data_IF_426531917432
#
_entry.id   IF_426531917432
#
_cell.length_a   1.000
_cell.length_b   1.000
_cell.length_c   1.000
_cell.angle_alpha   90.00
_cell.angle_beta   90.00
_cell.angle_gamma   90.00
#
_symmetry.space_group_name_H-M   'P 1'
#
loop_
_entity.id
_entity.type
_entity.pdbx_description
1 polymer ?
#
# COMPACT_ATOMS: atom_id res chain seq x y z
N UNK A 1 15.88 -7.69 30.55
CA UNK A 1 14.61 -6.36 30.12
C UNK A 1 13.86 -6.91 28.61
N UNK A 2 14.90 -7.45 27.78
CA UNK A 2 14.56 -7.73 26.49
C UNK A 2 13.92 -8.67 26.20
N UNK A 3 13.59 -10.22 26.87
CA UNK A 3 13.27 -11.62 27.04
C UNK A 3 11.63 -11.08 27.86
N UNK A 4 11.33 -10.40 28.58
CA UNK A 4 9.95 -10.17 29.07
C UNK A 4 9.15 -9.31 27.77
N UNK A 5 9.47 -8.15 26.98
CA UNK A 5 8.53 -7.57 26.37
C UNK A 5 8.62 -8.60 24.99
N UNK A 6 9.14 -9.47 24.47
CA UNK A 6 8.92 -10.64 23.66
C UNK A 6 7.94 -11.34 24.09
N UNK A 7 8.27 -12.04 25.38
CA UNK A 7 6.45 -12.63 25.45
C UNK A 7 5.91 -12.06 25.80
N UNK A 8 5.40 -10.84 26.25
CA UNK A 8 3.66 -10.50 26.07
C UNK A 8 3.58 -9.85 24.89
N UNK A 9 4.57 -9.52 23.89
CA UNK A 9 4.36 -9.40 22.63
C UNK A 9 4.16 -10.98 22.00
N UNK A 10 4.31 -11.96 22.33
CA UNK A 10 3.85 -13.13 21.53
C UNK A 10 2.33 -13.38 22.04
N UNK A 11 2.20 -13.26 23.45
CA UNK A 11 0.51 -13.46 23.60
C UNK A 11 -0.62 -12.43 23.31
N UNK A 12 0.04 -11.00 22.57
CA UNK A 12 -0.38 -10.24 22.05
C UNK A 12 -0.96 -10.88 20.74
N UNK A 13 0.12 -11.46 19.66
CA UNK A 13 0.18 -11.85 18.90
C UNK A 13 -1.22 -13.10 18.63
N UNK A 14 -1.03 -13.53 19.68
CA UNK A 14 -1.60 -14.95 19.88
C UNK A 14 -3.44 -14.92 20.00
N UNK A 15 -3.47 -13.50 21.02
CA UNK A 15 -4.80 -13.30 21.04
C UNK A 15 -5.44 -13.09 20.16
N UNK A 16 -4.88 -11.84 18.92
CA UNK A 16 -4.92 -11.09 17.88
C UNK A 16 -5.03 -11.78 16.79
N UNK A 17 -4.59 -13.29 16.36
CA UNK A 17 -4.78 -14.29 15.26
C UNK A 17 -5.08 -15.47 15.79
N UNK A 18 -5.59 -15.47 17.25
CA UNK A 18 -5.88 -16.96 17.65
C UNK A 18 -4.52 -18.31 18.10
N UNK A 19 -5.12 -18.89 19.11
CA UNK A 19 -4.54 -19.26 19.45
C UNK A 19 -3.84 -20.68 18.78
N UNK A 20 -4.58 -20.98 17.62
CA UNK A 20 -3.74 -21.78 16.56
C UNK A 20 -2.70 -21.16 15.63
N UNK A 21 -2.45 -19.80 15.69
CA UNK A 21 -1.44 -18.94 15.07
C UNK A 21 0.17 -19.71 15.27
N UNK A 22 0.39 -19.32 14.37
CA UNK A 22 2.10 -20.02 14.33
C UNK A 22 2.97 -18.99 14.15
N UNK A 23 3.66 -18.16 15.31
CA UNK A 23 4.69 -16.97 14.84
C UNK A 23 6.15 -17.62 13.80
N UNK A 24 6.43 -17.26 12.91
CA UNK A 24 7.18 -17.66 12.29
C UNK A 24 8.47 -17.61 12.51
N UNK A 25 8.30 -15.66 12.74
CA UNK A 25 9.67 -14.59 13.52
C UNK A 25 9.33 -13.52 13.97
N UNK A 26 10.19 -13.15 15.05
CA UNK A 26 10.09 -12.05 15.47
C UNK A 26 11.44 -10.70 15.33
N UNK A 27 11.24 -10.04 14.70
CA UNK A 27 12.46 -9.14 15.12
C UNK A 27 12.30 -7.91 15.11
N UNK A 28 13.28 -6.84 15.89
CA UNK A 28 13.56 -5.46 15.82
C UNK A 28 13.98 -4.73 14.38
N UNK A 29 13.49 -3.90 14.54
CA UNK A 29 13.56 -2.95 13.14
C UNK A 29 14.31 -1.56 13.56
N UNK A 30 15.39 -1.04 13.54
CA UNK A 30 15.99 0.05 13.80
C UNK A 30 15.09 1.12 12.31
N UNK A 31 14.75 1.16 11.34
CA UNK A 31 14.15 2.34 10.31
C UNK A 31 12.86 2.72 11.35
N UNK A 32 11.73 2.00 12.37
CA UNK A 32 10.97 2.01 12.49
C UNK A 32 10.50 2.07 14.00
N UNK A 33 11.79 1.85 14.81
CA UNK A 33 11.70 1.59 15.92
C UNK A 33 10.92 0.35 16.84
N UNK A 34 9.87 -0.26 15.60
CA UNK A 34 8.72 -1.09 16.00
C UNK A 34 9.60 -2.70 15.87
N UNK A 35 8.98 -3.77 16.64
CA UNK A 35 9.42 -4.74 16.27
C UNK A 35 8.46 -5.52 15.37
N UNK A 36 8.99 -6.01 14.27
CA UNK A 36 8.02 -6.48 13.01
C UNK A 36 8.04 -8.12 13.60
N UNK A 37 7.50 -8.69 12.95
CA UNK A 37 6.75 -10.10 13.24
C UNK A 37 6.22 -10.75 12.02
N UNK A 38 6.49 -12.31 11.80
CA UNK A 38 5.86 -13.20 10.72
C UNK A 38 4.93 -14.35 11.64
N UNK A 39 3.80 -14.30 10.91
CA UNK A 39 2.75 -15.22 11.61
C UNK A 39 1.89 -15.84 10.56
N UNK A 40 1.44 -17.21 10.70
CA UNK A 40 0.31 -18.07 10.11
C UNK A 40 -0.47 -18.09 10.97
N UNK A 41 -1.70 -17.93 10.30
CA UNK A 41 -3.04 -17.94 11.18
C UNK A 41 -4.31 -18.74 9.99
N UNK A 42 -5.28 -19.14 10.61
CA UNK A 42 -6.54 -19.44 9.53
C UNK A 42 -7.73 -18.33 9.83
N UNK A 43 -8.49 -18.11 8.91
CA UNK A 43 -9.35 -17.21 8.54
C UNK A 43 -10.41 -18.26 8.15
N UNK A 44 -10.97 -18.76 8.88
CA UNK A 44 -12.31 -19.51 7.94
C UNK A 44 -11.74 -20.55 7.38
N UNK A 45 -11.97 -21.26 6.27
CA UNK A 45 -11.24 -22.22 5.67
C UNK A 45 -9.80 -21.59 4.37
N UNK A 46 -9.51 -20.50 5.08
CA UNK A 46 -8.60 -19.66 4.36
C UNK A 46 -7.10 -19.66 5.14
N UNK A 47 -5.69 -20.22 4.45
CA UNK A 47 -4.66 -20.11 5.43
C UNK A 47 -4.09 -18.70 4.95
N UNK A 48 -3.53 -17.84 5.95
CA UNK A 48 -2.99 -16.30 5.87
C UNK A 48 -1.56 -16.74 6.56
N UNK A 49 -0.21 -15.72 5.94
CA UNK A 49 0.85 -15.42 6.13
C UNK A 49 0.85 -13.56 6.05
N UNK A 50 0.86 -13.74 7.37
CA UNK A 50 1.09 -11.57 7.80
C UNK A 50 2.41 -11.46 8.45
N UNK A 51 3.07 -10.43 7.68
CA UNK A 51 3.84 -9.41 7.91
C UNK A 51 3.16 -8.30 8.65
N UNK A 52 3.44 -8.25 10.47
CA UNK A 52 2.90 -7.33 11.00
C UNK A 52 3.82 -6.89 11.86
N UNK A 53 3.46 -5.83 12.84
CA UNK A 53 4.56 -4.83 13.38
C UNK A 53 3.93 -4.26 15.10
N UNK A 54 4.33 -4.00 15.70
CA UNK A 54 3.84 -3.39 17.46
C UNK A 54 4.63 -2.09 16.78
N UNK A 55 3.15 -1.08 16.87
CA UNK A 55 3.56 0.30 17.12
C UNK A 55 2.46 1.04 17.80
N UNK A 56 2.74 2.40 17.83
CA UNK A 56 1.03 2.83 18.06
C UNK A 56 0.15 3.08 17.56
N UNK A 57 -0.97 2.65 17.88
CA UNK A 57 -1.99 2.59 17.09
C UNK A 57 -2.59 4.15 16.80
N UNK A 58 -2.87 4.47 15.75
CA UNK A 58 -3.24 6.03 14.91
C UNK A 58 -4.88 5.62 15.86
N UNK A 59 -5.24 4.48 15.89
CA UNK A 59 -6.94 4.11 15.75
C UNK A 59 -7.56 3.86 17.31
N UNK A 60 -6.90 4.20 18.14
CA UNK A 60 -7.40 5.06 19.88
C UNK A 60 -7.62 4.22 20.70
N UNK A 61 -6.20 3.41 21.05
CA UNK A 61 -5.64 2.33 21.88
C UNK A 61 -5.53 3.57 22.91
N UNK A 62 -5.35 3.03 24.47
CA UNK A 62 -4.19 3.95 25.50
C UNK A 62 -3.41 4.40 25.02
N UNK A 63 -2.51 5.96 25.07
CA UNK A 63 -1.41 6.03 24.71
C UNK A 63 -0.40 4.90 25.57
N UNK A 64 0.57 4.37 25.21
CA UNK A 64 1.21 3.34 25.71
C UNK A 64 1.57 1.88 26.07
N UNK A 65 0.35 1.04 24.41
CA UNK A 65 0.05 -0.08 24.83
C UNK A 65 1.03 -0.59 23.02
N UNK A 66 1.54 -1.99 23.14
CA UNK A 66 1.83 -2.19 21.83
C UNK A 66 0.48 -2.75 21.11
N UNK A 67 0.04 -2.45 20.20
CA UNK A 67 -0.72 -2.82 19.51
C UNK A 67 -0.07 -3.64 18.14
N UNK A 68 -1.09 -4.63 17.88
CA UNK A 68 -0.77 -5.57 16.72
C UNK A 68 -1.22 -4.34 15.40
N UNK A 69 -0.27 -3.99 14.17
CA UNK A 69 -0.92 -3.80 13.43
C UNK A 69 -0.53 -4.81 12.20
N UNK A 70 -1.48 -5.23 11.05
CA UNK A 70 -1.13 -6.00 9.58
C UNK A 70 -0.28 -4.65 8.92
N UNK A 71 0.73 -5.37 8.14
CA UNK A 71 1.21 -4.58 7.24
C UNK A 71 1.02 -4.93 6.20
N UNK A 72 1.40 -6.42 5.86
CA UNK A 72 1.11 -7.16 4.48
C UNK A 72 0.63 -8.71 4.95
N UNK A 73 -0.27 -8.68 3.76
CA UNK A 73 -0.70 -10.28 3.92
C UNK A 73 -0.73 -10.91 2.80
N UNK A 74 -0.76 -12.53 2.77
CA UNK A 74 -0.75 -13.55 1.85
C UNK A 74 -1.31 -14.96 2.08
N UNK A 75 -2.88 -15.15 1.07
CA UNK A 75 -3.31 -16.12 1.28
C UNK A 75 -2.27 -17.33 0.71
N UNK A 76 -1.77 -18.42 1.67
CA UNK A 76 -0.78 -19.01 1.28
C UNK A 76 -1.09 -20.53 -0.14
N UNK A 77 -2.73 -20.31 -0.18
CA UNK A 77 -2.74 -20.79 -1.36
C UNK A 77 -2.87 -20.31 -2.67
N UNK A 78 -3.28 -19.05 -2.71
CA UNK A 78 -3.22 -17.95 -3.94
C UNK A 78 -2.13 -16.67 -3.43
N UNK A 79 -1.00 -16.84 -3.86
CA UNK A 79 0.01 -15.89 -2.98
C UNK A 79 0.00 -14.84 -3.66
N UNK A 80 -0.68 -15.09 -5.17
CA UNK A 80 -0.43 -13.91 -6.02
C UNK A 80 -2.07 -12.72 -5.99
N UNK A 81 -3.21 -13.43 -5.20
CA UNK A 81 -4.13 -12.46 -4.29
C UNK A 81 -4.06 -11.37 -3.96
N UNK A 82 -4.10 -10.21 -4.07
CA UNK A 82 -4.26 -9.08 -2.56
C UNK A 82 -5.17 -9.53 -1.70
N UNK A 83 -4.62 -9.56 -0.38
CA UNK A 83 -5.54 -10.08 0.78
C UNK A 83 -6.13 -8.74 1.57
N UNK A 84 -5.46 -7.52 1.15
CA UNK A 84 -5.96 -6.30 1.63
C UNK A 84 -6.68 -5.50 0.50
N UNK A 85 -7.91 -4.88 1.06
CA UNK A 85 -8.65 -4.02 -0.04
C UNK A 85 -8.05 -2.85 -0.54
N UNK A 86 -7.43 -2.38 -0.12
CA UNK A 86 -6.62 -0.79 -0.18
C UNK A 86 -5.69 -1.33 -1.36
N UNK A 87 -4.76 -2.72 -0.89
CA UNK A 87 -3.42 -3.19 -1.67
C UNK A 87 -4.53 -3.43 -3.57
N UNK A 88 -5.89 -3.80 -3.32
CA UNK A 88 -6.82 -4.25 -4.93
C UNK A 88 -6.96 -2.72 -4.93
N UNK A 89 -7.53 -1.79 -4.59
CA UNK A 89 -7.68 -0.52 -5.18
C UNK A 89 -6.33 -0.27 -6.18
N UNK A 90 -4.97 -0.20 -4.77
CA UNK A 90 -4.20 0.43 -5.61
C UNK A 90 -3.89 -0.13 -6.70
N UNK A 91 -4.02 -1.85 -7.04
CA UNK A 91 -3.84 -1.97 -8.26
C UNK A 91 -4.48 -1.72 -9.34
N UNK A 92 -6.04 -0.67 -8.91
CA UNK A 92 -6.30 -0.29 -9.93
C UNK A 92 -5.95 0.82 -10.98
N UNK A 93 -4.85 1.38 -10.51
CA UNK A 93 -4.01 2.49 -10.87
C UNK A 93 -3.44 2.08 -12.57
N UNK A 94 -3.21 0.98 -12.43
CA UNK A 94 -2.84 0.14 -13.83
C UNK A 94 -3.80 0.54 -14.87
N UNK A 95 -5.50 0.18 -14.70
CA UNK A 95 -6.10 0.46 -15.38
C UNK A 95 -6.37 1.47 -15.81
N UNK A 96 -5.56 2.86 -15.52
CA UNK A 96 -5.91 4.97 -15.72
C UNK A 96 -4.70 4.83 -16.65
N UNK A 97 -3.99 3.95 -17.16
CA UNK A 97 -2.80 3.53 -18.18
C UNK A 97 -3.05 3.32 -19.03
N UNK A 98 -3.00 3.75 -20.38
CA UNK A 98 -3.24 2.69 -21.69
C UNK A 98 -2.65 1.39 -22.12
N UNK A 99 -1.35 1.50 -21.89
CA UNK A 99 -0.51 0.15 -22.01
C UNK A 99 0.99 0.31 -20.93
N UNK A 100 0.91 0.15 -19.62
CA UNK A 100 1.55 0.18 -19.06
C UNK A 100 2.50 -0.99 -18.45
N UNK A 101 3.66 -0.67 -18.92
CA UNK A 101 4.96 -1.42 -19.18
C UNK A 101 5.85 -1.33 -18.29
N UNK A 102 6.17 0.07 -17.27
CA UNK A 102 7.36 0.16 -16.18
C UNK A 102 6.48 0.75 -15.04
N UNK A 103 6.59 0.31 -13.65
CA UNK A 103 6.10 0.64 -12.36
C UNK A 103 7.16 1.15 -11.74
N UNK A 104 7.51 1.71 -10.68
CA UNK A 104 7.63 1.75 -9.38
C UNK A 104 6.86 1.47 -8.30
N UNK A 105 7.59 0.70 -7.03
CA UNK A 105 6.70 0.27 -6.45
C UNK A 105 7.50 1.36 -4.59
N UNK A 106 7.38 1.97 -4.43
CA UNK A 106 7.72 2.70 -3.16
C UNK A 106 7.18 2.18 -1.67
N UNK A 107 7.89 1.49 -0.80
CA UNK A 107 7.77 0.71 -0.08
C UNK A 107 7.22 -0.93 -0.96
N UNK A 108 7.39 -2.09 -0.21
CA UNK A 108 7.46 -3.25 -0.63
C UNK A 108 6.82 -4.53 0.51
N UNK A 109 7.13 -3.71 1.41
CA UNK A 109 6.68 -4.60 3.19
C UNK A 109 6.77 -6.31 2.31
N UNK A 110 5.63 -6.80 2.70
CA UNK A 110 5.32 -8.34 2.41
C UNK A 110 4.88 -8.96 0.71
N UNK A 111 5.46 -7.53 -0.22
CA UNK A 111 5.53 -8.11 -1.43
C UNK A 111 4.35 -8.40 -2.25
N UNK A 112 2.97 -7.83 -1.68
CA UNK A 112 2.09 -8.63 -2.44
C UNK A 112 1.53 -7.66 -3.82
N UNK A 113 1.86 -6.55 -3.87
CA UNK A 113 1.85 -6.08 -5.33
C UNK A 113 3.01 -6.64 -6.24
N UNK A 114 3.94 -6.74 -5.89
CA UNK A 114 4.97 -7.38 -6.36
C UNK A 114 4.90 -8.87 -6.69
N UNK A 115 4.11 -9.82 -5.88
CA UNK A 115 3.62 -10.65 -6.41
C UNK A 115 2.51 -11.26 -7.31
N UNK A 116 1.22 -9.51 -7.21
CA UNK A 116 0.26 -9.41 -8.47
C UNK A 116 0.85 -9.49 -9.81
N UNK A 117 1.89 -8.48 -9.90
CA UNK A 117 1.91 -8.10 -10.97
C UNK A 117 2.70 -9.03 -11.76
N UNK A 118 3.94 -9.66 -10.83
CA UNK A 118 4.27 -11.23 -11.42
C UNK A 118 3.25 -11.99 -12.23
N UNK A 119 2.11 -12.17 -11.44
CA UNK A 119 0.68 -12.52 -12.18
C UNK A 119 0.18 -12.31 -13.01
N UNK A 120 -0.44 -10.85 -13.18
CA UNK A 120 -1.52 -10.56 -13.43
C UNK A 120 -1.02 -9.23 -15.00
N UNK A 121 0.35 -8.99 -14.65
CA UNK A 121 0.47 -7.70 -15.61
C UNK A 121 1.83 -8.22 -15.59
N UNK A 122 2.34 -9.33 -16.36
CA UNK A 122 3.57 -9.80 -16.19
C UNK A 122 4.38 -9.09 -17.51
N UNK A 123 4.01 -7.90 -18.15
CA UNK A 123 4.54 -7.22 -19.32
C UNK A 123 5.24 -6.08 -18.71
N UNK A 124 4.49 -5.99 -16.96
CA UNK A 124 4.72 -4.61 -16.53
C UNK A 124 6.22 -4.62 -15.24
N UNK A 125 7.06 -3.99 -15.85
CA UNK A 125 8.43 -4.55 -15.38
C UNK A 125 8.55 -3.43 -13.87
N UNK A 126 8.46 -4.22 -12.78
CA UNK A 126 8.59 -3.09 -11.36
C UNK A 126 9.59 -3.19 -10.81
N UNK A 127 10.22 -1.80 -10.55
CA UNK A 127 11.58 -1.05 -9.46
C UNK A 127 10.86 -1.03 -8.23
N UNK A 128 11.64 -2.10 -7.44
CA UNK A 128 11.12 -2.16 -5.98
C UNK A 128 12.03 -0.87 -5.07
N UNK A 129 11.50 -0.23 -4.43
CA UNK A 129 12.32 0.51 -3.42
C UNK A 129 11.78 0.08 -2.02
N UNK A 130 12.58 0.43 -0.88
CA UNK A 130 12.63 -0.17 0.42
C UNK A 130 13.24 0.37 1.47
N UNK A 131 13.25 1.03 2.54
CA UNK A 131 14.37 1.36 3.35
C UNK A 131 14.85 0.89 4.22
N UNK A 132 13.77 -0.38 4.70
CA UNK A 132 14.01 -1.36 5.63
C UNK A 132 14.27 -2.68 5.15
N UNK A 133 15.83 -2.58 5.43
CA UNK A 133 16.46 -4.28 4.76
C UNK A 133 16.17 -5.47 5.37
N UNK A 134 15.73 -5.42 6.72
CA UNK A 134 15.02 -6.54 7.75
C UNK A 134 13.40 -6.88 6.99
N UNK A 135 12.84 -5.79 6.49
CA UNK A 135 11.76 -5.79 6.01
C UNK A 135 11.58 -6.27 4.75
N UNK A 136 12.80 -6.20 3.45
CA UNK A 136 13.07 -6.79 2.65
C UNK A 136 13.79 -8.14 2.73
N UNK A 137 14.72 -8.26 3.99
CA UNK A 137 14.87 -10.26 4.15
C UNK A 137 13.59 -10.53 4.42
N UNK A 138 12.66 -10.26 5.43
CA UNK A 138 11.33 -10.81 5.70
C UNK A 138 10.65 -11.06 4.41
N UNK A 139 10.51 -10.42 3.35
CA UNK A 139 9.81 -10.64 2.43
C UNK A 139 10.72 -11.56 1.21
N UNK A 140 11.55 -11.47 1.41
CA UNK A 140 12.37 -12.89 0.50
C UNK A 140 12.43 -14.08 1.52
N UNK A 141 12.38 -13.97 2.28
CA UNK A 141 12.69 -15.39 3.56
C UNK A 141 10.90 -15.98 3.26
N UNK A 142 9.92 -15.45 3.60
CA UNK A 142 8.71 -15.50 3.87
C UNK A 142 7.75 -15.45 2.87
N UNK A 143 7.17 -14.05 1.84
CA UNK A 143 6.60 -14.19 1.42
C UNK A 143 7.05 -14.10 0.07
N UNK A 144 8.23 -14.88 -0.86
CA UNK A 144 8.41 -15.20 -1.76
C UNK A 144 9.34 -14.49 -2.97
N UNK A 145 9.81 -13.08 -2.23
CA UNK A 145 10.14 -12.11 -2.85
C UNK A 145 11.46 -12.27 -3.69
N UNK A 146 11.79 -12.35 -4.95
CA UNK A 146 12.97 -12.85 -5.70
C UNK A 146 13.77 -11.65 -6.31
N UNK A 147 12.84 -11.04 -6.20
CA UNK A 147 13.28 -9.88 -7.31
C UNK A 147 14.15 -9.14 -6.72
N UNK A 148 15.37 -8.41 -6.84
CA UNK A 148 16.39 -6.89 -6.36
C UNK A 148 15.51 -6.06 -5.86
N UNK A 149 15.82 -5.36 -5.04
CA UNK A 149 14.80 -3.93 -4.07
C UNK A 149 16.15 -3.41 -3.63
N UNK A 150 15.64 -2.31 -4.25
CA UNK A 150 16.88 -0.81 -4.35
C UNK A 150 16.66 -0.38 -2.51
N UNK A 151 17.56 -1.00 -1.36
CA UNK A 151 17.64 -0.25 0.05
C UNK A 151 17.83 1.27 -0.19
N UNK A 152 16.65 2.14 -0.06
CA UNK A 152 17.20 3.67 -0.19
C UNK A 152 15.50 4.19 0.24
N UNK A 153 15.85 5.11 0.72
CA UNK A 153 14.08 5.98 1.02
C UNK A 153 14.12 6.50 -0.63
N UNK A 154 12.46 6.47 -0.77
CA UNK A 154 11.63 7.19 -1.63
C UNK A 154 12.00 8.34 -2.19
N UNK A 155 12.34 9.35 -1.15
CA UNK A 155 13.22 10.68 -1.67
C UNK A 155 14.39 10.68 -2.14
N UNK A 156 15.12 9.67 -1.40
CA UNK A 156 16.91 9.91 -2.20
C UNK A 156 16.75 9.03 -3.74
N UNK A 157 15.75 8.39 -3.75
CA UNK A 157 15.62 7.28 -5.04
C UNK A 157 15.39 8.22 -5.81
N UNK A 158 14.05 9.20 -5.39
CA UNK A 158 13.26 9.93 -6.70
C UNK A 158 14.05 11.49 -7.39
N UNK A 159 15.13 11.52 -6.14
CA UNK A 159 15.91 12.51 -6.44
C UNK A 159 17.45 12.14 -7.63
N UNK A 160 17.31 10.82 -7.40
CA UNK A 160 18.18 10.14 -8.25
C UNK A 160 18.13 9.95 -9.84
N UNK A 161 16.67 9.20 -9.44
CA UNK A 161 16.39 8.78 -11.10
C UNK A 161 15.69 9.79 -11.97
N UNK A 162 16.47 9.25 -13.13
CA UNK A 162 15.89 10.08 -14.83
C UNK A 162 15.10 9.16 -15.17
N UNK A 163 14.89 8.08 -14.88
CA UNK A 163 13.41 7.17 -15.34
C UNK A 163 12.16 7.44 -15.26
N UNK A 164 11.30 7.27 -16.00
CA UNK A 164 9.88 7.68 -15.62
C UNK A 164 8.91 6.28 -16.20
N UNK A 165 8.04 6.02 -15.28
CA UNK A 165 7.05 5.19 -14.86
C UNK A 165 5.69 5.40 -14.88
N UNK A 166 5.02 4.26 -16.29
CA UNK A 166 3.86 4.56 -16.50
C UNK A 166 2.79 4.51 -15.15
N UNK A 167 3.37 3.70 -13.86
CA UNK A 167 2.47 3.60 -12.59
C UNK A 167 3.50 3.93 -11.41
N UNK A 168 3.43 5.03 -10.55
CA UNK A 168 4.08 4.74 -9.39
C UNK A 168 2.93 4.55 -7.93
N UNK A 169 3.20 3.71 -7.46
CA UNK A 169 2.59 3.27 -6.21
C UNK A 169 3.44 3.48 -5.06
N UNK A 170 2.81 4.32 -4.50
CA UNK A 170 3.17 5.08 -3.02
C UNK A 170 2.54 4.33 -1.91
N UNK A 171 2.87 3.02 -1.44
CA UNK A 171 2.27 2.73 -0.38
C UNK A 171 3.40 2.59 0.84
N UNK A 172 4.04 3.50 1.90
CA UNK A 172 4.69 4.05 2.49
C UNK A 172 4.13 4.08 4.05
N UNK A 173 5.33 3.38 5.09
CA UNK A 173 4.74 3.77 6.48
C UNK A 173 5.12 5.05 6.71
N UNK A 174 5.20 6.38 7.48
CA UNK A 174 5.64 7.01 7.83
C UNK A 174 5.55 7.10 9.53
N UNK A 175 6.48 6.44 10.59
CA UNK A 175 6.57 6.62 11.75
C UNK A 175 6.64 7.97 12.24
N UNK A 176 7.26 9.10 11.61
CA UNK A 176 8.21 10.32 11.17
C UNK A 176 6.89 11.38 11.62
N UNK A 177 5.55 11.04 10.93
CA UNK A 177 4.80 12.12 10.49
C UNK A 177 4.96 12.92 8.98
N UNK A 178 4.44 13.89 9.06
CA UNK A 178 4.10 14.69 7.82
C UNK A 178 5.37 15.05 7.00
N UNK A 179 6.34 15.49 7.05
CA UNK A 179 7.73 15.62 6.98
C UNK A 179 7.97 15.03 5.31
N UNK A 180 7.49 13.55 5.18
CA UNK A 180 7.68 13.12 4.05
C UNK A 180 7.26 13.03 2.95
N UNK A 181 6.27 13.44 2.91
CA UNK A 181 5.10 13.85 2.19
C UNK A 181 4.91 15.30 1.86
N UNK A 182 6.19 16.17 1.32
CA UNK A 182 5.85 17.68 1.73
C UNK A 182 5.93 17.65 -0.29
N UNK A 183 5.83 18.76 -0.58
CA UNK A 183 5.27 19.36 -2.25
C UNK A 183 6.61 18.62 -2.85
N UNK A 184 7.47 18.80 -2.40
CA UNK A 184 9.32 18.75 -3.02
C UNK A 184 8.87 16.88 -3.40
N UNK A 185 8.62 16.18 -2.40
CA UNK A 185 8.35 14.72 -2.68
C UNK A 185 7.49 14.33 -3.36
N UNK A 186 6.30 14.96 -3.98
CA UNK A 186 5.10 14.99 -4.66
C UNK A 186 5.41 15.57 -6.27
N UNK A 187 6.18 16.71 -5.76
CA UNK A 187 6.74 17.10 -7.54
C UNK A 187 7.70 16.02 -7.88
N UNK A 188 8.79 15.86 -7.28
CA UNK A 188 9.68 14.35 -7.74
C UNK A 188 8.73 13.00 -8.30
N UNK A 189 7.72 12.97 -7.59
CA UNK A 189 6.73 11.73 -8.14
C UNK A 189 6.50 11.84 -9.38
N UNK A 190 5.91 13.10 -9.96
CA UNK A 190 5.15 13.50 -10.79
C UNK A 190 6.55 13.68 -12.02
N UNK A 191 7.60 14.17 -11.33
CA UNK A 191 8.96 14.44 -12.43
C UNK A 191 9.13 13.00 -12.95
N UNK A 192 8.80 11.83 -12.33
CA UNK A 192 9.28 10.56 -12.52
C UNK A 192 7.87 9.78 -12.94
N UNK A 193 6.78 10.63 -13.43
CA UNK A 193 5.45 10.22 -13.67
C UNK A 193 5.66 9.89 -15.22
N UNK A 194 5.70 9.01 -15.84
CA UNK A 194 5.69 9.22 -17.66
C UNK A 194 4.22 10.14 -18.29
N UNK A 195 4.63 10.80 -19.48
CA UNK A 195 2.81 10.78 -19.59
C UNK A 195 1.84 9.73 -20.15
N UNK A 196 0.47 10.27 -19.43
CA UNK A 196 -0.71 9.51 -19.60
C UNK A 196 -0.08 8.40 -18.66
N UNK A 197 0.57 8.33 -17.61
CA UNK A 197 1.25 7.59 -16.45
C UNK A 197 -0.07 8.12 -15.06
N UNK A 198 -0.34 6.82 -14.13
CA UNK A 198 -0.87 7.38 -12.58
C UNK A 198 0.04 6.91 -11.53
N UNK A 199 -0.21 8.17 -10.56
CA UNK A 199 0.14 7.65 -9.40
C UNK A 199 -0.80 7.55 -8.44
N UNK A 200 -0.68 6.19 -7.48
CA UNK A 200 -1.84 5.76 -6.39
C UNK A 200 -0.96 5.60 -5.39
N UNK A 201 -1.94 6.40 -4.69
CA UNK A 201 -1.60 6.99 -2.97
C UNK A 201 -1.75 5.74 -2.10
N UNK A 202 -1.62 5.25 -0.84
CA UNK A 202 -2.11 4.21 0.10
C UNK A 202 -1.83 5.39 1.07
N UNK A 203 -3.22 6.26 1.75
CA UNK A 203 -3.28 6.81 2.81
C UNK A 203 -3.63 5.81 4.16
N UNK A 204 -2.82 5.24 4.96
CA UNK A 204 -3.41 4.42 6.09
C UNK A 204 -4.19 5.36 6.56
N UNK A 205 -5.29 4.47 7.84
CA UNK A 205 -5.98 4.92 8.90
C UNK A 205 -6.49 6.79 8.43
N UNK A 206 -6.37 6.79 7.44
CA UNK A 206 -6.95 8.23 7.04
C UNK A 206 -8.69 8.57 8.01
N UNK A 207 -9.08 8.02 8.17
CA UNK A 207 -10.53 8.28 8.57
C UNK A 207 -10.60 8.83 10.38
N UNK A 208 -8.74 8.46 11.21
CA UNK A 208 -8.95 8.61 12.06
C UNK A 208 -7.50 9.13 12.35
N UNK A 209 -6.88 9.42 11.10
CA UNK A 209 -5.56 10.11 11.31
C UNK A 209 -5.82 11.58 10.94
N UNK A 210 -5.89 12.33 11.59
CA UNK A 210 -5.67 14.11 11.22
C UNK A 210 -4.52 14.69 10.23
N UNK A 211 -3.70 14.11 10.52
CA UNK A 211 -1.60 14.11 10.27
C UNK A 211 -2.11 13.79 8.59
N UNK A 212 -2.58 13.11 8.37
CA UNK A 212 -2.43 12.18 6.88
C UNK A 212 -3.60 13.08 5.71
N UNK A 213 -4.13 14.19 6.07
CA UNK A 213 -4.69 14.67 5.73
C UNK A 213 -3.94 16.01 5.37
N UNK A 214 -3.12 16.86 5.78
CA UNK A 214 -2.74 17.37 5.04
C UNK A 214 -1.71 17.27 3.86
N UNK A 215 -1.47 16.00 4.06
CA UNK A 215 -0.41 15.23 2.95
C UNK A 215 -1.32 14.87 1.64
N UNK A 216 -2.48 14.58 2.05
CA UNK A 216 -3.48 13.98 0.40
C UNK A 216 -3.70 15.66 0.21
N UNK A 217 -4.04 16.59 0.93
CA UNK A 217 -4.12 18.42 0.43
C UNK A 217 -2.90 18.44 -0.11
N UNK A 218 -1.62 18.37 -0.23
CA UNK A 218 -0.62 18.73 -0.19
C UNK A 218 -0.12 18.39 -1.85
N UNK A 219 -0.58 17.09 -2.06
CA UNK A 219 -0.60 16.14 -3.36
C UNK A 219 -1.82 16.71 -4.34
N UNK A 220 -2.84 16.82 -3.55
CA UNK A 220 -3.85 17.57 -4.59
C UNK A 220 -3.59 18.73 -4.92
N UNK A 221 -3.29 19.98 -4.09
CA UNK A 221 -2.71 21.27 -4.49
C UNK A 221 -1.63 20.87 -5.56
N UNK A 222 -0.95 20.72 -5.97
CA UNK A 222 -0.01 20.56 -6.69
C UNK A 222 -0.02 20.06 -8.43
N UNK A 223 -0.99 18.56 -8.05
CA UNK A 223 -1.53 18.15 -8.87
C UNK A 223 -2.68 19.20 -9.90
N UNK A 224 -3.43 20.33 -9.26
CA UNK A 224 -4.23 20.93 -9.35
C UNK A 224 -3.47 22.20 -10.04
N UNK A 225 -2.35 22.61 -9.52
CA UNK A 225 -1.42 23.34 -9.80
C UNK A 225 -0.76 23.41 -11.56
N UNK A 226 -0.56 22.56 -11.63
CA UNK A 226 -0.25 21.69 -13.22
C UNK A 226 -1.77 21.44 -13.79
N UNK A 227 -2.78 21.67 -13.84
CA UNK A 227 -4.27 20.99 -14.64
C UNK A 227 -4.77 19.70 -14.40
N UNK A 228 -4.22 18.98 -13.33
CA UNK A 228 -4.42 17.68 -13.49
C UNK A 228 -5.68 17.48 -11.94
N UNK A 229 -6.12 16.64 -12.22
CA UNK A 229 -7.12 16.07 -11.46
C UNK A 229 -6.68 15.05 -10.69
N UNK A 230 -7.63 14.81 -9.15
CA UNK A 230 -7.30 13.45 -7.93
C UNK A 230 -8.20 13.23 -7.73
N UNK A 231 -8.67 11.84 -7.96
CA UNK A 231 -9.38 10.80 -7.80
C UNK A 231 -9.45 10.13 -6.39
N UNK A 232 -10.07 10.25 -5.36
CA UNK A 232 -10.32 9.53 -3.78
C UNK A 232 -11.44 8.20 -3.88
N UNK A 233 -10.51 6.83 -3.75
CA UNK A 233 -11.72 5.77 -3.72
C UNK A 233 -11.35 5.23 -2.20
N UNK A 234 -12.36 5.17 -1.66
CA UNK A 234 -12.41 4.25 -0.01
C UNK A 234 -13.31 3.38 -0.46
N UNK A 235 -13.66 2.65 0.50
CA UNK A 235 -14.86 1.67 0.68
C UNK A 235 -15.94 2.70 1.43
N UNK A 236 -17.11 2.42 0.97
CA UNK A 236 -18.24 3.09 2.03
C UNK A 236 -18.73 2.41 2.97
N UNK A 237 -18.41 2.94 4.12
CA UNK A 237 -18.45 2.05 5.44
C UNK A 237 -17.64 2.35 5.97
N UNK A 238 -16.08 1.76 5.15
CA UNK A 238 -14.94 1.69 6.20
C UNK A 238 -14.34 2.86 6.41
N UNK A 239 -13.52 2.63 7.87
CA UNK A 239 -12.52 3.84 8.14
C UNK A 239 -10.95 3.16 8.39
N UNK A 240 -11.27 2.48 6.99
CA UNK A 240 -9.62 1.95 6.51
C UNK A 240 -9.03 2.86 5.85
N UNK A 241 -8.20 2.22 5.33
CA UNK A 241 -7.09 3.46 3.73
C UNK A 241 -8.16 3.74 2.43
N UNK A 242 -7.60 5.22 2.48
CA UNK A 242 -7.69 5.98 0.93
C UNK A 242 -6.78 5.81 0.57
N UNK A 243 -7.41 5.01 -0.53
CA UNK A 243 -6.24 5.38 -1.94
C UNK A 243 -6.71 6.89 -2.75
N UNK A 244 -5.46 7.42 -2.71
CA UNK A 244 -5.62 8.65 -4.10
C UNK A 244 -4.64 8.37 -5.32
N UNK A 245 -5.62 8.39 -6.44
CA UNK A 245 -4.66 8.49 -7.66
C UNK A 245 -5.04 10.08 -8.54
N UNK A 246 -3.64 10.03 -8.88
CA UNK A 246 -3.68 10.75 -9.83
C UNK A 246 -3.02 10.43 -11.16
N UNK A 247 -3.37 10.34 -11.99
CA UNK A 247 -3.82 9.94 -13.33
C UNK A 247 -3.46 11.68 -14.19
N UNK A 248 -2.35 11.22 -15.15
CA UNK A 248 -2.01 12.62 -15.80
C UNK A 248 -2.35 12.44 -17.56
N UNK A 249 -3.60 11.55 -17.88
CA UNK A 249 -3.86 11.23 -18.98
C UNK A 249 -4.91 12.02 -19.04
N UNK A 250 -5.91 11.75 -20.03
CA UNK A 250 -7.47 13.00 -20.00
C UNK A 250 -8.10 13.37 -19.05
N UNK A 251 -8.43 14.12 -18.77
CA UNK A 251 -9.71 14.03 -17.63
C UNK A 251 -10.43 13.12 -17.80
N UNK A 252 -11.01 12.25 -16.82
CA UNK A 252 -12.46 11.77 -16.90
C UNK A 252 -12.89 11.96 -15.93
N UNK A 253 -13.91 11.67 -16.19
CA UNK A 253 -15.73 11.68 -15.20
C UNK A 253 -15.47 10.26 -14.60
N UNK A 254 -16.03 10.47 -13.01
CA UNK A 254 -15.79 9.39 -12.44
C UNK A 254 -16.57 8.09 -12.77
N UNK A 255 -17.47 8.46 -13.79
CA UNK A 255 -18.16 7.09 -14.56
C UNK A 255 -17.49 6.20 -15.53
N UNK A 256 -16.72 7.05 -16.45
CA UNK A 256 -15.50 7.00 -16.86
C UNK A 256 -14.34 5.97 -16.12
N UNK A 257 -13.77 6.68 -15.07
CA UNK A 257 -12.58 5.97 -14.25
C UNK A 257 -13.66 4.57 -14.33
N UNK A 258 -14.71 4.47 -13.33
CA UNK A 258 -15.27 3.11 -12.81
C UNK A 258 -15.22 2.01 -14.30
N UNK A 259 -15.71 2.52 -15.09
CA UNK A 259 -15.99 1.86 -16.46
C UNK A 259 -14.52 1.10 -16.83
N UNK A 260 -13.25 1.97 -16.77
CA UNK A 260 -11.97 1.77 -17.01
C UNK A 260 -11.56 0.60 -15.97
N UNK A 261 -11.84 1.10 -14.68
CA UNK A 261 -11.55 -0.18 -13.72
C UNK A 261 -11.91 -1.32 -13.99
N UNK A 262 -13.19 -1.65 -14.26
CA UNK A 262 -14.09 -2.90 -14.42
C UNK A 262 -13.91 -3.17 -15.62
N UNK A 263 -13.45 -2.65 -16.86
CA UNK A 263 -12.89 -3.34 -17.91
C UNK A 263 -11.04 -4.19 -17.84
N UNK A 264 -10.28 -3.50 -17.07
CA UNK A 264 -9.40 -4.13 -16.22
C UNK A 264 -9.28 -5.13 -16.12
N UNK A 265 -10.25 -5.15 -14.41
CA UNK A 265 -10.59 -5.98 -13.76
C UNK A 265 -10.89 -7.73 -14.80
N UNK A 266 -11.78 -7.08 -15.21
CA UNK A 266 -12.45 -8.33 -16.66
C UNK A 266 -10.97 -9.13 -17.24
N UNK A 267 -10.32 -7.87 -18.23
CA UNK A 267 -9.77 -8.23 -18.85
C UNK A 267 -8.22 -9.18 -18.32
N UNK A 268 -7.78 -9.15 -17.21
CA UNK A 268 -6.92 -9.26 -16.01
C UNK A 268 -7.28 -10.80 -15.54
N UNK A 269 -8.81 -10.98 -15.73
CA UNK A 269 -9.23 -12.31 -14.78
C UNK A 269 -9.08 -12.14 -13.54
N UNK A 270 -9.03 -10.39 -12.76
CA UNK A 270 -8.93 -10.79 -11.54
C UNK A 270 -9.70 -11.39 -10.80
N UNK A 271 -9.42 -12.08 -9.05
CA UNK A 271 -10.39 -12.77 -8.70
C UNK A 271 -11.74 -12.29 -8.50
N UNK A 272 -11.47 -11.28 -8.20
CA UNK A 272 -12.81 -10.59 -7.90
C UNK A 272 -13.83 -9.97 -8.96
N UNK A 273 -13.51 -10.26 -10.62
CA UNK A 273 -13.65 -9.94 -11.51
C UNK A 273 -13.88 -8.43 -11.70
N UNK A 274 -13.65 -7.60 -10.80
CA UNK A 274 -13.64 -6.02 -10.76
C UNK A 274 -15.04 -5.84 -10.01
N UNK A 275 -15.90 -6.34 -9.94
CA UNK A 275 -17.11 -5.99 -9.23
C UNK A 275 -17.43 -5.91 -7.94
N UNK A 276 -16.57 -6.74 -6.98
CA UNK A 276 -16.41 -6.57 -5.96
C UNK A 276 -15.34 -5.70 -5.29
N UNK A 277 -14.29 -5.31 -6.14
CA UNK A 277 -13.46 -4.19 -5.57
C UNK A 277 -14.09 -3.20 -5.44
N UNK A 278 -15.47 -2.70 -6.32
CA UNK A 278 -15.85 -1.34 -6.90
C UNK A 278 -17.29 -1.10 -6.28
N UNK A 279 -17.87 -2.35 -5.63
CA UNK A 279 -19.39 -2.76 -5.08
C UNK A 279 -19.77 -1.67 -4.25
N UNK A 280 -18.55 -1.27 -3.31
CA UNK A 280 -19.06 -0.20 -2.27
C UNK A 280 -18.24 0.90 -2.46
N UNK A 281 -17.34 0.97 -3.45
CA UNK A 281 -16.46 2.55 -3.60
C UNK A 281 -17.45 3.39 -3.81
N UNK A 282 -16.46 4.57 -3.14
CA UNK A 282 -16.47 6.04 -3.48
C UNK A 282 -15.84 6.74 -4.35
N UNK A 283 -16.00 6.79 -5.37
CA UNK A 283 -14.92 7.69 -6.42
C UNK A 283 -15.29 9.04 -6.36
N UNK A 284 -14.45 10.18 -5.74
CA UNK A 284 -15.00 11.82 -5.87
C UNK A 284 -13.67 12.09 -6.25
N UNK A 285 -13.70 13.41 -7.25
CA UNK A 285 -12.68 14.02 -7.52
C UNK A 285 -12.22 15.10 -6.35
N UNK A 286 -12.79 15.01 -5.27
CA UNK A 286 -13.00 15.94 -3.64
C UNK A 286 -12.82 14.95 -2.74
N UNK A 287 -12.05 15.21 -2.03
CA UNK A 287 -12.22 14.41 -0.44
C UNK A 287 -13.30 14.35 0.30
N UNK A 288 -13.65 12.86 0.54
CA UNK A 288 -15.15 13.40 0.62
C UNK A 288 -15.11 12.86 1.94
N UNK A 289 -15.72 14.90 2.18
CA UNK A 289 -15.93 15.36 3.50
C UNK A 289 -16.85 14.46 4.33
N UNK A 290 -16.90 14.02 5.90
CA UNK A 290 -17.63 13.02 6.28
C UNK A 290 -19.32 13.11 6.18
N UNK A 291 -19.86 11.94 5.93
CA UNK A 291 -21.39 11.71 6.15
C UNK A 291 -21.17 11.13 7.80
#
# INVERSE_FOLDING_TARGET
MARAGDAHRRELIADYFGASSRLRTLRHTDAFGAAIFVVDFDRGPRHYRTLGSFGPNFGGAAPGEPQVTEQSSMDLLYPAQLVFHYERLMSLAFALCEQPVSSLLLGVGGAAMWRFLRAYLPECAPILVDNDEAVVAIARRWFYLSQSVIIDTAERFLAGTKDRYDVILVDLYNAQGPALFDERFWRRCMDALAPGGCIATNWADFAVNQAVRPMADAQQMLAQSRGLDTYFVTRRGFRDNLVQYLPTGPEREPEAITGALERFARARHLPDRGRGILEHCIIAPRFPIGG
#
